data_IF_769970894219
#
_entry.id   IF_769970894219
#
_cell.length_a   1.000
_cell.length_b   1.000
_cell.length_c   1.000
_cell.angle_alpha   90.00
_cell.angle_beta   90.00
_cell.angle_gamma   90.00
#
_symmetry.space_group_name_H-M   'P 1'
#
loop_
_entity.id
_entity.type
_entity.pdbx_description
1 polymer ?
#
# COMPACT_ATOMS: atom_id res chain seq x y z
N UNK A 1 -22.29 -34.00 -6.70
CA UNK A 1 -22.45 -32.57 -7.00
C UNK A 1 -22.29 -31.67 -6.23
N UNK A 2 -21.09 -30.70 -6.80
CA UNK A 2 -20.81 -29.62 -5.94
C UNK A 2 -21.59 -28.07 -6.28
N UNK A 3 -21.74 -27.13 -5.74
CA UNK A 3 -23.04 -26.59 -5.60
C UNK A 3 -22.72 -25.58 -6.56
N UNK A 4 -23.84 -24.89 -7.41
CA UNK A 4 -23.53 -24.14 -8.22
C UNK A 4 -23.32 -22.72 -7.36
N UNK A 5 -23.32 -22.68 -6.16
CA UNK A 5 -23.23 -21.04 -5.40
C UNK A 5 -21.61 -20.92 -5.16
N UNK A 6 -20.65 -22.16 -5.27
CA UNK A 6 -19.12 -21.71 -5.22
C UNK A 6 -18.37 -20.87 -6.89
N UNK A 7 -19.70 -21.48 -8.10
CA UNK A 7 -19.44 -20.71 -8.95
C UNK A 7 -19.61 -19.04 -9.22
N UNK A 8 -20.88 -18.88 -8.70
CA UNK A 8 -21.30 -17.57 -8.47
C UNK A 8 -20.66 -16.78 -7.74
N UNK A 9 -20.34 -17.15 -6.76
CA UNK A 9 -19.22 -16.36 -5.46
C UNK A 9 -18.00 -15.48 -6.46
N UNK A 10 -17.28 -16.80 -6.87
CA UNK A 10 -15.87 -16.52 -8.00
C UNK A 10 -16.64 -15.52 -8.99
N UNK A 11 -17.41 -15.58 -9.72
CA UNK A 11 -17.41 -14.71 -10.62
C UNK A 11 -17.40 -13.23 -10.00
N UNK A 12 -18.47 -13.17 -8.77
CA UNK A 12 -18.51 -11.75 -8.49
C UNK A 12 -17.38 -11.16 -7.76
N UNK A 13 -16.64 -11.84 -6.99
CA UNK A 13 -15.27 -11.46 -6.65
C UNK A 13 -14.07 -10.93 -8.04
N UNK A 14 -14.29 -11.77 -8.87
CA UNK A 14 -13.38 -11.90 -10.09
C UNK A 14 -13.91 -9.96 -10.89
N UNK A 15 -15.25 -9.68 -10.93
CA UNK A 15 -15.71 -8.53 -11.35
C UNK A 15 -15.50 -7.63 -10.71
N UNK A 16 -15.33 -7.63 -9.58
CA UNK A 16 -15.04 -6.92 -8.15
C UNK A 16 -13.16 -6.02 -8.75
N UNK A 17 -12.43 -7.67 -8.66
CA UNK A 17 -11.36 -7.08 -8.76
C UNK A 17 -11.02 -6.56 -10.22
N UNK A 18 -11.30 -6.90 -10.96
CA UNK A 18 -10.99 -6.07 -12.05
C UNK A 18 -12.05 -4.91 -12.17
N UNK A 19 -13.15 -4.20 -11.61
CA UNK A 19 -13.23 -3.01 -11.32
C UNK A 19 -11.87 -2.49 -10.81
N UNK A 20 -11.58 -2.68 -9.80
CA UNK A 20 -10.48 -1.83 -9.07
C UNK A 20 -9.30 -1.92 -9.75
N UNK A 21 -9.09 -3.14 -10.43
CA UNK A 21 -7.48 -2.84 -11.10
C UNK A 21 -7.70 -1.92 -12.30
N UNK A 22 -9.36 -1.61 -12.90
CA UNK A 22 -9.52 -0.25 -13.92
C UNK A 22 -9.44 0.74 -13.39
N UNK A 23 -9.92 0.85 -12.41
CA UNK A 23 -9.76 2.55 -11.75
C UNK A 23 -8.71 2.90 -10.83
N UNK A 24 -7.69 2.19 -10.59
CA UNK A 24 -6.28 2.29 -10.74
C UNK A 24 -5.32 2.66 -11.48
N UNK A 25 -6.14 2.39 -13.01
CA UNK A 25 -5.65 2.92 -13.97
C UNK A 25 -3.69 1.96 -14.38
N UNK A 26 -3.79 1.02 -13.47
CA UNK A 26 -2.16 0.19 -14.31
C UNK A 26 -1.67 0.89 -12.67
N UNK A 27 -1.86 1.84 -11.66
CA UNK A 27 -1.07 2.16 -10.53
C UNK A 27 -1.02 0.70 -9.91
N UNK A 28 -0.02 0.72 -8.27
CA UNK A 28 0.07 -0.50 -8.03
C UNK A 28 -1.26 -0.73 -6.80
N UNK A 29 -1.04 -1.82 -5.79
CA UNK A 29 -2.38 -1.58 -4.78
C UNK A 29 -1.71 -0.96 -4.32
N UNK A 30 -2.85 -0.47 -3.07
CA UNK A 30 -2.66 -0.11 -1.51
C UNK A 30 -1.72 -0.66 -0.84
N UNK A 31 -1.96 -2.22 -1.00
CA UNK A 31 -1.18 -3.16 0.12
C UNK A 31 0.70 -3.18 -0.67
N UNK A 32 0.71 -2.86 -1.59
CA UNK A 32 2.29 -2.92 -2.97
C UNK A 32 2.56 -1.59 -2.03
N UNK A 33 2.20 -0.28 -1.65
CA UNK A 33 2.86 0.78 -1.43
C UNK A 33 3.25 0.91 0.67
N UNK A 34 2.13 0.06 1.12
CA UNK A 34 2.34 -0.20 2.11
C UNK A 34 3.77 -0.91 2.48
N UNK A 35 3.69 -2.08 1.92
CA UNK A 35 5.05 -3.21 2.01
C UNK A 35 6.22 -2.41 1.56
N UNK A 36 6.11 -1.36 0.39
CA UNK A 36 7.59 -0.49 0.42
C UNK A 36 7.67 0.78 1.46
N UNK A 37 6.61 0.92 2.25
CA UNK A 37 6.84 1.67 3.81
C UNK A 37 7.57 0.93 4.43
N UNK A 38 7.12 -0.21 4.72
CA UNK A 38 7.66 -1.30 5.67
C UNK A 38 9.00 -1.92 5.12
N UNK A 39 9.35 -1.90 4.18
CA UNK A 39 10.80 -2.39 3.47
C UNK A 39 11.82 -0.54 4.04
N UNK A 40 10.79 0.32 3.61
CA UNK A 40 11.47 1.33 4.39
C UNK A 40 11.97 2.00 5.79
N UNK A 41 11.43 1.66 6.16
CA UNK A 41 11.02 1.73 8.17
C UNK A 41 12.12 0.84 8.47
N UNK A 42 12.26 -0.42 7.65
CA UNK A 42 13.47 -1.01 8.12
C UNK A 42 14.72 -0.63 7.99
N UNK A 43 14.83 0.19 6.90
CA UNK A 43 16.26 0.59 6.08
C UNK A 43 16.34 2.03 7.80
N UNK A 44 15.65 2.25 7.54
CA UNK A 44 15.86 3.53 8.74
C UNK A 44 16.00 3.09 10.08
N UNK A 45 15.38 2.88 10.51
CA UNK A 45 15.85 1.79 12.24
C UNK A 45 17.40 1.16 11.98
N UNK A 46 17.77 0.74 10.60
CA UNK A 46 19.24 0.49 10.73
C UNK A 46 20.30 1.63 10.83
N UNK A 47 19.63 2.50 10.12
CA UNK A 47 20.73 3.86 10.33
C UNK A 47 20.50 4.50 11.47
N UNK A 48 19.27 4.42 12.17
CA UNK A 48 19.45 5.32 13.10
C UNK A 48 20.02 4.56 14.25
N UNK A 49 20.18 3.01 13.90
CA UNK A 49 21.30 2.70 15.12
C UNK A 49 22.52 3.02 14.77
N UNK A 50 23.01 3.15 13.43
CA UNK A 50 24.37 3.17 12.64
C UNK A 50 24.54 4.76 13.41
N UNK A 51 23.24 5.64 12.93
CA UNK A 51 23.84 7.28 14.08
C UNK A 51 24.32 7.24 15.23
N UNK A 52 23.28 6.28 16.19
CA UNK A 52 23.77 6.56 17.30
C UNK A 52 25.07 5.85 17.95
N UNK A 53 25.56 4.92 16.89
CA UNK A 53 26.83 4.06 17.39
C UNK A 53 28.15 4.76 16.57
N UNK A 54 27.57 5.87 15.58
CA UNK A 54 28.58 6.34 15.18
C UNK A 54 29.20 7.46 16.52
N UNK A 55 30.55 7.56 16.09
CA UNK A 55 31.27 8.78 17.10
C UNK A 55 32.24 9.61 15.98
N UNK A 56 32.19 9.77 15.06
CA UNK A 56 32.30 10.76 13.90
C UNK A 56 31.86 11.48 13.16
N UNK A 57 31.75 12.88 13.07
CA UNK A 57 30.89 13.68 12.84
C UNK A 57 30.67 13.97 11.52
N UNK A 58 31.56 13.57 10.81
CA UNK A 58 31.18 13.45 9.36
C UNK A 58 30.21 12.54 8.51
N UNK A 59 30.07 10.95 9.37
CA UNK A 59 29.95 10.21 9.53
C UNK A 59 28.64 10.21 9.99
N UNK A 60 28.02 11.06 10.89
CA UNK A 60 26.66 11.18 11.59
C UNK A 60 25.87 12.34 10.97
N UNK A 61 26.97 13.50 9.84
CA UNK A 61 26.07 13.91 9.27
C UNK A 61 25.43 13.55 8.19
N UNK A 62 26.29 12.27 7.32
CA UNK A 62 25.88 11.64 6.35
C UNK A 62 24.80 10.73 6.55
N UNK A 63 24.70 9.96 7.87
CA UNK A 63 23.80 9.46 8.85
C UNK A 63 22.34 9.82 8.53
N UNK A 64 22.52 11.15 9.03
CA UNK A 64 21.41 12.26 9.03
C UNK A 64 20.63 12.68 8.02
N UNK A 65 21.32 12.90 6.91
CA UNK A 65 21.04 13.27 5.76
C UNK A 65 19.93 11.68 4.88
N UNK A 66 20.78 10.72 5.37
CA UNK A 66 20.49 9.40 4.74
C UNK A 66 19.08 9.11 5.31
N UNK A 67 18.63 9.58 7.03
CA UNK A 67 17.56 9.64 7.28
C UNK A 67 16.59 10.06 6.92
N UNK A 68 17.02 11.86 6.89
CA UNK A 68 16.02 12.59 5.94
C UNK A 68 15.52 12.60 4.46
N UNK A 69 16.25 11.84 3.60
CA UNK A 69 15.79 11.31 2.73
C UNK A 69 14.73 10.30 2.69
N UNK A 70 14.71 9.44 3.72
CA UNK A 70 13.98 8.73 3.83
C UNK A 70 13.24 8.89 4.41
N UNK A 71 12.75 9.58 5.20
CA UNK A 71 11.33 10.06 5.89
C UNK A 71 10.74 10.71 4.82
N UNK A 72 11.29 11.47 3.70
CA UNK A 72 10.70 12.06 2.91
C UNK A 72 9.83 10.99 2.21
N UNK A 73 10.61 9.97 1.42
CA UNK A 73 10.15 9.15 0.79
C UNK A 73 9.09 7.88 1.49
N UNK A 74 8.91 7.78 3.33
CA UNK A 74 7.86 7.53 3.50
C UNK A 74 6.70 8.04 3.35
N UNK A 75 6.82 9.66 3.98
CA UNK A 75 5.85 9.95 3.74
C UNK A 75 5.40 10.14 2.22
N UNK A 76 5.72 10.27 0.94
CA UNK A 76 5.37 10.09 0.11
C UNK A 76 4.98 8.85 -0.60
N UNK A 77 5.36 7.69 -0.16
CA UNK A 77 4.17 6.50 -0.01
C UNK A 77 3.23 6.55 0.67
N UNK A 78 2.89 6.83 1.73
CA UNK A 78 2.13 7.18 2.99
C UNK A 78 1.08 7.69 2.31
N UNK A 79 1.16 9.03 1.40
CA UNK A 79 -0.14 9.43 0.39
C UNK A 79 -0.20 8.69 -0.79
N UNK A 80 0.47 7.95 -1.19
CA UNK A 80 0.13 6.95 -2.34
C UNK A 80 -0.84 6.31 -2.01
N UNK A 81 -0.36 5.41 -0.91
CA UNK A 81 -1.05 4.32 -0.22
C UNK A 81 -2.67 5.04 0.09
N UNK A 82 -2.84 5.83 0.83
CA UNK A 82 -4.20 6.45 1.19
C UNK A 82 -4.82 6.63 0.04
N UNK A 83 -4.34 7.38 -0.58
CA UNK A 83 -4.70 7.99 -1.94
C UNK A 83 -5.71 6.52 -3.02
N UNK A 84 -4.27 5.65 -2.87
CA UNK A 84 -4.70 4.08 -3.73
C UNK A 84 -5.97 3.48 -2.90
N UNK A 85 -5.97 3.18 -1.24
CA UNK A 85 -6.63 2.37 -0.64
C UNK A 85 -8.29 2.95 -0.51
N UNK A 86 -8.12 4.64 -0.96
CA UNK A 86 -9.84 5.51 -0.54
C UNK A 86 -10.25 5.17 -2.29
N UNK A 87 -9.38 5.08 -3.37
CA UNK A 87 -10.17 4.30 -4.54
C UNK A 87 -10.50 2.66 -4.42
N UNK A 88 -9.63 1.83 -3.93
CA UNK A 88 -10.11 0.71 -4.08
C UNK A 88 -11.64 0.65 -3.08
N UNK A 89 -11.32 1.49 -1.61
CA UNK A 89 -12.63 1.20 -0.84
C UNK A 89 -13.86 1.99 -1.33
N UNK A 90 -13.58 2.87 -2.04
CA UNK A 90 -15.07 2.92 -2.85
C UNK A 90 -15.32 2.69 -4.09
N UNK A 91 -14.66 1.87 -4.84
CA UNK A 91 -14.62 0.74 -5.54
C UNK A 91 -15.78 -0.32 -5.20
N UNK A 92 -15.20 -1.11 -4.07
CA UNK A 92 -15.70 -2.06 -3.27
C UNK A 92 -16.84 -1.58 -2.64
N UNK A 93 -17.18 -0.55 -2.25
CA UNK A 93 -18.62 -0.08 -1.41
C UNK A 93 -19.43 0.56 -2.88
N UNK A 94 -19.20 1.07 -3.46
CA UNK A 94 -20.39 0.75 -4.81
C UNK A 94 -20.37 -0.80 -5.65
N UNK A 95 -19.88 -1.53 -5.62
CA UNK A 95 -20.08 -2.90 -5.56
C UNK A 95 -20.84 -3.73 -4.23
N UNK A 96 -20.98 -3.29 -3.49
CA UNK A 96 -21.41 -3.91 -2.42
C UNK A 96 -23.29 -3.23 -2.12
N UNK A 97 -22.96 -1.99 -2.67
CA UNK A 97 -24.41 -1.00 -3.09
C UNK A 97 -25.13 -1.99 -4.23
N UNK A 98 -24.63 -2.19 -4.91
CA UNK A 98 -25.42 -2.90 -6.27
C UNK A 98 -25.46 -4.17 -6.11
N UNK A 99 -24.38 -5.06 -5.38
CA UNK A 99 -24.66 -6.29 -5.30
C UNK A 99 -26.17 -6.30 -4.71
N UNK A 100 -26.59 -5.34 -3.07
CA UNK A 100 -27.41 -5.12 -2.72
C UNK A 100 -28.96 -4.73 -3.05
N UNK A 101 -28.72 -4.14 -4.19
CA UNK A 101 -30.00 -3.46 -5.08
C UNK A 101 -30.24 -4.15 -5.93
N UNK A 102 -29.65 -5.29 -6.37
CA UNK A 102 -30.06 -5.81 -7.55
C UNK A 102 -30.23 -7.63 -7.07
N UNK A 103 -29.97 -7.86 -5.53
CA UNK A 103 -30.76 -9.07 -4.82
C UNK A 103 -31.92 -8.64 -4.04
#
# INVERSE_FOLDING_TARGET
MRPDHERLSNSDDQFKEQAIEEALEGSDRAQTWADYVAALEVRQKRLERDLELSQDQDDRANLQQKLDEIDEQIEVLREEEKITKFIEDTVTFSYEVQRLSDG
#
